data_IF_410794977902
#
_entry.id   IF_410794977902
#
_cell.length_a   1.000
_cell.length_b   1.000
_cell.length_c   1.000
_cell.angle_alpha   90.00
_cell.angle_beta   90.00
_cell.angle_gamma   90.00
#
_symmetry.space_group_name_H-M   'P 1'
#
loop_
_entity.id
_entity.type
_entity.pdbx_description
1 polymer ?
#
# COMPACT_ATOMS: atom_id res chain seq x y z
N UNK A 1 -5.53 -2.04 5.01
CA UNK A 1 -7.19 -1.71 5.40
C UNK A 1 -7.40 -0.33 4.95
N UNK A 2 -8.83 -0.22 4.91
CA UNK A 2 -9.62 0.66 4.42
C UNK A 2 -9.53 1.63 5.16
N UNK A 3 -8.98 2.50 5.77
CA UNK A 3 -8.97 3.63 6.34
C UNK A 3 -9.20 4.91 5.65
N UNK A 4 -10.41 5.24 5.86
CA UNK A 4 -11.21 6.48 4.85
C UNK A 4 -10.14 7.81 4.85
N UNK A 5 -9.63 8.18 6.36
CA UNK A 5 -8.68 9.15 6.51
C UNK A 5 -7.71 9.26 5.67
N UNK A 6 -7.50 8.30 5.78
CA UNK A 6 -6.29 7.93 4.80
C UNK A 6 -5.80 8.27 3.18
N UNK A 7 -7.51 7.47 2.53
CA UNK A 7 -7.74 7.96 1.43
C UNK A 7 -8.15 9.26 1.12
N UNK A 8 -8.80 10.18 1.78
CA UNK A 8 -9.42 10.90 1.38
C UNK A 8 -8.62 12.42 1.42
N UNK A 9 -6.86 12.34 2.46
CA UNK A 9 -5.70 12.80 1.90
C UNK A 9 -4.89 12.85 1.58
N UNK A 10 -5.05 11.53 0.55
CA UNK A 10 -4.25 11.08 -0.29
C UNK A 10 -4.85 11.25 -1.93
N UNK A 11 -6.54 11.56 -1.69
CA UNK A 11 -6.76 12.76 -2.85
C UNK A 11 -7.17 13.63 -2.35
N UNK A 12 -6.84 14.49 -1.20
CA UNK A 12 -6.85 16.00 -1.27
C UNK A 12 -5.33 16.05 -2.30
N UNK A 13 -4.11 15.55 -1.64
CA UNK A 13 -2.81 15.71 -2.46
C UNK A 13 -2.48 15.49 -3.83
N UNK A 14 -3.65 14.91 -4.27
CA UNK A 14 -3.76 14.56 -5.58
C UNK A 14 -4.79 14.95 -6.44
N UNK A 15 -5.43 15.31 -5.96
CA UNK A 15 -7.02 15.85 -6.37
C UNK A 15 -7.20 14.61 -7.26
N UNK A 16 -9.04 14.82 -7.29
CA UNK A 16 -9.85 13.17 -7.95
C UNK A 16 -9.68 13.54 -9.22
N UNK A 17 -9.45 14.41 -9.98
CA UNK A 17 -9.13 14.15 -11.54
C UNK A 17 -8.28 13.04 -11.85
N UNK A 18 -7.09 12.77 -11.55
CA UNK A 18 -6.67 11.40 -11.92
C UNK A 18 -7.36 10.64 -11.51
N UNK A 19 -7.62 9.90 -10.30
CA UNK A 19 -8.66 8.47 -10.29
C UNK A 19 -8.98 8.30 -10.42
N UNK A 20 -10.24 9.40 -10.96
CA UNK A 20 -11.19 9.16 -11.88
C UNK A 20 -10.83 8.64 -13.40
N UNK A 21 -10.21 9.47 -14.00
CA UNK A 21 -9.17 9.25 -15.40
C UNK A 21 -8.71 8.17 -15.47
N UNK A 22 -8.10 7.65 -14.75
CA UNK A 22 -7.50 5.89 -14.50
C UNK A 22 -8.04 5.13 -14.19
N UNK A 23 -9.64 5.46 -13.44
CA UNK A 23 -10.55 4.71 -13.41
C UNK A 23 -11.38 3.79 -14.91
N UNK A 24 -11.76 5.31 -15.67
CA UNK A 24 -11.76 5.19 -17.09
C UNK A 24 -11.19 4.35 -17.75
N UNK A 25 -9.52 4.53 -17.73
CA UNK A 25 -8.58 3.77 -18.16
C UNK A 25 -8.72 2.32 -18.10
N UNK A 26 -8.78 1.64 -16.84
CA UNK A 26 -8.96 0.39 -16.55
C UNK A 26 -10.77 -0.04 -16.63
N UNK A 27 -10.84 0.60 -17.67
CA UNK A 27 -12.38 0.26 -18.11
C UNK A 27 -13.73 0.96 -17.50
N UNK A 28 -13.82 1.06 -16.19
CA UNK A 28 -14.86 1.42 -15.35
C UNK A 28 -15.62 2.61 -16.11
N UNK A 29 -16.44 2.79 -16.51
CA UNK A 29 -16.77 3.64 -17.53
C UNK A 29 -17.77 4.86 -16.20
N UNK A 30 -17.30 5.71 -15.93
CA UNK A 30 -18.03 6.68 -15.03
C UNK A 30 -18.06 8.12 -15.76
N UNK A 31 -19.58 8.33 -15.61
CA UNK A 31 -19.67 10.00 -15.96
C UNK A 31 -18.96 10.57 -15.08
N UNK A 32 -18.75 12.24 -16.05
CA UNK A 32 -17.73 13.11 -15.29
C UNK A 32 -18.41 13.67 -14.41
N UNK A 33 -19.33 14.00 -14.43
CA UNK A 33 -19.80 14.33 -12.81
C UNK A 33 -18.95 13.64 -11.61
N UNK A 34 -18.38 12.33 -11.41
CA UNK A 34 -17.92 11.43 -10.39
C UNK A 34 -16.50 12.39 -10.27
N UNK A 35 -15.73 13.00 -11.24
CA UNK A 35 -14.69 13.90 -11.08
C UNK A 35 -14.97 15.23 -9.80
N UNK A 36 -15.70 15.17 -9.52
CA UNK A 36 -16.14 16.54 -8.43
C UNK A 36 -16.59 16.03 -6.97
N UNK A 37 -16.55 15.12 -6.95
CA UNK A 37 -17.55 13.87 -5.91
C UNK A 37 -16.56 13.72 -5.14
N UNK A 38 -16.20 14.50 -3.51
CA UNK A 38 -15.18 14.41 -2.54
C UNK A 38 -15.43 12.53 -2.57
N UNK A 39 -16.03 12.04 -2.28
CA UNK A 39 -16.62 10.50 -2.01
C UNK A 39 -16.40 9.79 -2.83
N UNK A 40 -15.48 9.94 -3.84
CA UNK A 40 -15.22 9.18 -5.10
C UNK A 40 -14.35 7.99 -4.95
N UNK A 41 -12.96 8.42 -4.16
CA UNK A 41 -12.21 7.71 -3.56
C UNK A 41 -12.71 6.58 -2.66
N UNK A 42 -13.78 6.82 -2.20
CA UNK A 42 -14.88 6.05 -1.01
C UNK A 42 -15.70 4.98 -2.01
N UNK A 43 -15.62 5.33 -3.29
CA UNK A 43 -16.84 4.16 -4.05
C UNK A 43 -17.61 4.88 -4.18
N UNK A 44 -18.28 6.26 -4.30
CA UNK A 44 -19.98 6.48 -4.36
C UNK A 44 -20.24 6.36 -5.57
N UNK A 45 -19.89 5.87 -6.89
CA UNK A 45 -20.15 5.00 -8.20
C UNK A 45 -20.37 3.95 -8.07
N UNK A 46 -21.79 3.55 -8.42
CA UNK A 46 -22.10 2.64 -9.42
C UNK A 46 -21.17 1.61 -10.25
N UNK A 47 -20.84 0.43 -10.18
CA UNK A 47 -20.27 0.37 -11.07
C UNK A 47 -20.63 -1.31 -11.45
N UNK A 48 -20.48 -2.25 -12.52
CA UNK A 48 -20.58 -3.50 -12.64
C UNK A 48 -19.47 -4.44 -12.24
N UNK A 49 -20.08 -5.91 -11.68
CA UNK A 49 -18.79 -6.53 -11.41
C UNK A 49 -17.98 -6.52 -12.88
N UNK A 50 -18.30 -7.40 -13.78
CA UNK A 50 -17.68 -7.07 -15.03
C UNK A 50 -16.83 -6.06 -15.41
N UNK A 51 -17.30 -5.24 -15.25
CA UNK A 51 -16.05 -3.94 -15.55
C UNK A 51 -14.91 -3.76 -14.42
N UNK A 52 -15.63 -3.99 -13.15
CA UNK A 52 -14.67 -4.29 -11.97
C UNK A 52 -13.27 -4.90 -11.92
N UNK A 53 -13.64 -6.47 -12.40
CA UNK A 53 -13.30 -8.13 -13.15
C UNK A 53 -12.26 -7.11 -13.85
N UNK A 54 -12.44 -6.69 -15.03
CA UNK A 54 -11.64 -5.99 -16.02
C UNK A 54 -10.60 -5.00 -15.39
N UNK A 55 -10.76 -4.07 -14.89
CA UNK A 55 -10.03 -3.32 -13.86
C UNK A 55 -9.09 -3.66 -13.43
N UNK A 56 -9.25 -4.98 -12.10
CA UNK A 56 -8.29 -6.18 -11.74
C UNK A 56 -7.93 -6.97 -12.43
N UNK A 57 -8.08 -7.40 -13.57
CA UNK A 57 -7.26 -8.29 -14.47
C UNK A 57 -6.39 -7.25 -14.98
N UNK A 58 -6.75 -5.95 -15.33
CA UNK A 58 -5.08 -4.70 -15.87
C UNK A 58 -4.29 -4.76 -15.03
N UNK A 59 -4.48 -5.36 -14.01
CA UNK A 59 -3.41 -5.50 -12.19
C UNK A 59 -2.63 -6.23 -12.87
N UNK A 60 -3.32 -7.80 -12.77
CA UNK A 60 -2.98 -8.90 -13.31
C UNK A 60 -2.14 -8.73 -14.69
N UNK A 61 -2.35 -8.19 -15.59
CA UNK A 61 -1.63 -8.36 -16.87
C UNK A 61 -1.10 -7.21 -17.06
N UNK A 62 0.15 -6.87 -15.65
CA UNK A 62 0.71 -5.34 -15.57
C UNK A 62 0.87 -4.24 -16.16
N UNK A 63 -0.81 -3.95 -16.46
CA UNK A 63 -1.25 -2.52 -16.84
C UNK A 63 -1.30 -2.50 -17.95
N UNK A 64 -1.82 -3.74 -18.62
CA UNK A 64 -2.16 -3.89 -19.81
C UNK A 64 -4.22 -4.23 -19.81
N UNK A 65 -4.63 -3.50 -20.48
CA UNK A 65 -5.70 -3.38 -19.88
C UNK A 65 -6.81 -3.98 -21.60
N UNK A 66 -7.35 -5.44 -21.39
CA UNK A 66 -8.04 -5.82 -22.69
C UNK A 66 -9.65 -5.37 -22.25
N UNK A 67 -10.39 -5.32 -23.70
CA UNK A 67 -11.89 -5.40 -23.08
C UNK A 67 -12.55 -6.83 -23.27
N UNK A 68 -13.25 -7.21 -22.52
CA UNK A 68 -14.01 -8.31 -22.28
C UNK A 68 -14.97 -8.16 -23.61
N UNK A 69 -14.58 -9.68 -23.76
CA UNK A 69 -15.38 -10.37 -24.86
C UNK A 69 -16.05 -11.72 -24.48
N UNK A 70 -17.31 -11.66 -24.95
CA UNK A 70 -17.98 -13.30 -24.57
C UNK A 70 -17.53 -14.34 -25.48
N UNK A 71 -17.37 -13.77 -26.53
CA UNK A 71 -16.68 -14.94 -27.69
C UNK A 71 -15.44 -14.28 -28.31
N UNK A 72 -14.81 -15.31 -28.85
CA UNK A 72 -13.55 -15.36 -29.41
C UNK A 72 -13.68 -15.56 -31.25
N UNK A 73 -14.67 -16.76 -31.30
CA UNK A 73 -14.75 -16.84 -32.43
C UNK A 73 -15.70 -17.76 -32.59
N UNK A 74 -16.33 -17.47 -34.14
CA UNK A 74 -17.45 -18.39 -34.30
C UNK A 74 -17.44 -19.69 -35.73
N UNK A 75 -17.33 -20.46 -35.26
CA UNK A 75 -17.41 -21.71 -35.82
C UNK A 75 -18.52 -22.47 -36.84
N UNK A 76 -18.30 -23.08 -37.81
CA UNK A 76 -19.90 -23.81 -38.55
C UNK A 76 -19.36 -25.17 -37.56
N UNK A 77 -20.45 -26.49 -37.97
CA UNK A 77 -20.49 -27.35 -37.58
C UNK A 77 -19.10 -28.61 -37.94
N UNK A 78 -18.77 -28.04 -39.05
CA UNK A 78 -17.66 -28.79 -39.73
C UNK A 78 -15.85 -28.17 -38.57
N UNK A 79 -15.67 -26.92 -38.46
CA UNK A 79 -14.55 -26.31 -37.68
C UNK A 79 -14.56 -25.36 -38.46
N UNK A 80 -14.49 -24.86 -39.50
CA UNK A 80 -14.12 -23.98 -40.07
C UNK A 80 -14.91 -22.29 -39.41
N UNK A 81 -13.75 -21.50 -39.42
CA UNK A 81 -14.22 -19.80 -38.48
C UNK A 81 -15.06 -19.27 -39.57
N UNK A 82 -16.01 -18.72 -39.33
CA UNK A 82 -16.90 -18.15 -39.59
C UNK A 82 -16.67 -16.67 -38.78
N UNK A 83 -16.51 -16.17 -37.75
CA UNK A 83 -15.87 -15.03 -37.80
C UNK A 83 -14.73 -15.13 -36.03
N UNK A 84 -13.90 -14.17 -36.10
CA UNK A 84 -12.95 -14.34 -35.72
C UNK A 84 -13.03 -12.69 -34.66
N UNK A 85 -12.87 -12.21 -33.53
CA UNK A 85 -13.09 -11.56 -32.80
C UNK A 85 -11.54 -11.33 -32.27
N UNK A 86 -11.20 -9.93 -32.56
CA UNK A 86 -9.58 -9.45 -32.09
C UNK A 86 -9.69 -9.25 -30.95
N UNK A 87 -8.47 -9.22 -30.46
CA UNK A 87 -8.20 -8.49 -28.81
C UNK A 87 -7.80 -7.13 -29.05
N UNK A 88 -8.81 -6.12 -28.07
CA UNK A 88 -8.59 -5.00 -27.96
C UNK A 88 -7.97 -4.29 -26.70
N UNK A 89 -6.56 -4.70 -26.52
CA UNK A 89 -5.80 -4.51 -25.71
C UNK A 89 -4.50 -3.56 -25.44
N UNK A 90 -4.42 -2.98 -24.52
CA UNK A 90 -3.67 -1.58 -25.03
C UNK A 90 -2.82 -1.07 -23.10
N UNK A 91 -1.71 -0.74 -23.21
CA UNK A 91 -1.10 -0.04 -21.91
C UNK A 91 -1.80 0.48 -21.81
N UNK A 92 -2.20 0.73 -20.57
CA UNK A 92 -3.08 1.84 -19.48
C UNK A 92 -2.43 2.66 -18.75
N UNK A 93 -1.30 2.02 -17.68
CA UNK A 93 -0.54 2.18 -17.04
C UNK A 93 0.99 1.55 -17.24
N UNK A 94 2.12 2.04 -16.68
CA UNK A 94 3.34 1.07 -16.30
C UNK A 94 3.13 0.16 -15.43
N UNK A 95 4.40 -1.05 -15.98
CA UNK A 95 4.10 -2.47 -15.34
C UNK A 95 4.39 -2.08 -14.25
N UNK A 96 5.64 -1.76 -13.46
CA UNK A 96 6.09 -1.47 -12.20
C UNK A 96 5.08 -0.67 -11.29
N UNK A 97 4.82 0.05 -12.19
CA UNK A 97 3.20 1.14 -11.41
C UNK A 97 1.84 -0.69 -11.11
N UNK A 98 2.08 -1.28 -12.05
CA UNK A 98 0.64 -2.48 -11.53
C UNK A 98 1.39 -3.72 -10.89
N UNK A 99 2.68 -3.65 -10.87
CA UNK A 99 3.57 -4.54 -9.95
C UNK A 99 3.47 -4.38 -8.76
N UNK A 100 3.52 -3.03 -8.26
CA UNK A 100 3.25 -2.15 -6.94
C UNK A 100 2.01 -2.29 -6.44
N UNK A 101 1.05 -1.63 -7.36
CA UNK A 101 -0.54 -1.95 -6.64
C UNK A 101 -0.92 -3.45 -6.48
N UNK A 102 -0.01 -4.70 -7.01
CA UNK A 102 0.01 -5.86 -6.71
C UNK A 102 0.40 -6.45 -5.51
N UNK A 103 1.50 -5.83 -5.25
CA UNK A 103 2.32 -6.04 -3.73
C UNK A 103 0.86 -5.84 -2.96
N UNK A 104 0.85 -4.15 -2.99
CA UNK A 104 0.25 -3.83 -1.79
C UNK A 104 -1.33 -4.24 -1.63
N UNK A 105 -1.86 -5.15 -2.58
CA UNK A 105 -3.17 -5.84 -2.55
C UNK A 105 -3.19 -7.17 -1.84
N UNK A 106 -1.85 -8.28 -2.15
CA UNK A 106 -1.30 -9.25 -1.57
C UNK A 106 -1.33 -8.89 -0.07
N UNK A 107 -1.32 -8.20 0.61
CA UNK A 107 -1.60 -7.71 1.92
C UNK A 107 -3.12 -8.02 2.08
N UNK A 108 -3.90 -7.89 1.23
CA UNK A 108 -5.37 -8.37 1.67
C UNK A 108 -5.20 -9.96 2.34
N UNK A 109 -4.93 -10.55 1.23
CA UNK A 109 -4.59 -12.22 1.19
C UNK A 109 -3.92 -12.60 2.12
N UNK A 110 -2.93 -12.08 2.29
CA UNK A 110 -1.94 -12.74 3.45
C UNK A 110 -2.78 -12.74 4.83
N UNK A 111 -1.81 -14.02 5.40
CA UNK A 111 -2.36 -14.17 7.15
C UNK A 111 -2.81 -12.78 7.94
N UNK A 112 -3.50 -12.83 8.31
CA UNK A 112 -4.13 -11.09 9.12
C UNK A 112 -4.77 -10.34 8.50
N UNK A 113 -4.59 -10.59 6.71
CA UNK A 113 -5.61 -9.43 6.32
C UNK A 113 -7.25 -10.24 5.95
N UNK A 114 -7.78 -8.86 5.59
CA UNK A 114 -9.45 -9.09 5.81
C UNK A 114 -9.74 -10.46 4.56
N UNK A 115 -9.25 -10.53 3.21
CA UNK A 115 -9.37 -11.44 2.40
C UNK A 115 -8.27 -12.95 2.92
N UNK A 116 -7.63 -13.62 4.15
CA UNK A 116 -6.47 -14.47 4.29
C UNK A 116 -6.99 -15.63 4.34
N UNK A 117 -8.45 -15.97 4.75
CA UNK A 117 -9.46 -16.81 4.72
C UNK A 117 -9.98 -16.97 3.10
N UNK A 118 -9.99 -16.47 2.05
CA UNK A 118 -10.35 -16.60 1.09
C UNK A 118 -9.45 -17.41 -0.10
N UNK A 119 -8.29 -16.92 0.46
CA UNK A 119 -6.98 -17.72 -0.80
C UNK A 119 -7.37 -18.89 -1.10
N UNK A 120 -7.18 -18.94 -2.88
CA UNK A 120 -7.49 -20.03 -3.22
C UNK A 120 -5.84 -21.14 -3.42
N UNK A 121 -5.24 -20.77 -2.54
CA UNK A 121 -3.95 -21.50 -2.16
C UNK A 121 -3.09 -21.38 -3.51
N UNK A 122 -2.88 -20.23 -4.60
CA UNK A 122 -2.38 -19.29 -5.12
C UNK A 122 -2.31 -18.24 -4.47
N UNK A 123 -0.96 -17.25 -5.32
CA UNK A 123 -0.45 -16.30 -4.82
C UNK A 123 -1.47 -15.37 -5.37
N UNK A 124 -2.12 -14.40 -4.70
CA UNK A 124 -3.28 -13.86 -5.04
C UNK A 124 -3.59 -12.47 -4.30
N UNK A 125 -4.21 -11.38 -4.89
CA UNK A 125 -4.45 -9.98 -4.19
C UNK A 125 -5.86 -9.85 -4.43
N UNK A 126 -6.11 -8.55 -3.90
CA UNK A 126 -7.85 -8.23 -3.81
C UNK A 126 -8.04 -7.12 -2.56
N UNK A 127 -9.32 -7.09 -2.49
CA UNK A 127 -9.66 -5.89 -1.86
C UNK A 127 -11.30 -5.93 -1.46
N UNK A 128 -11.53 -6.16 -0.17
CA UNK A 128 -13.19 -6.01 0.00
C UNK A 128 -13.85 -4.75 0.27
N UNK A 129 -15.11 -4.72 -0.27
CA UNK A 129 -16.02 -3.35 -0.44
C UNK A 129 -17.32 -3.83 0.86
N UNK A 130 -17.38 -2.56 1.24
CA UNK A 130 -18.33 -2.49 2.24
C UNK A 130 -19.26 -1.66 2.52
N UNK A 131 -20.33 -0.92 1.28
CA UNK A 131 -20.80 0.81 1.47
C UNK A 131 -21.54 0.78 3.52
N UNK A 132 -22.04 2.14 3.01
CA UNK A 132 -22.34 2.87 4.50
C UNK A 132 -23.77 2.07 4.74
N UNK A 133 -24.37 1.25 5.74
CA UNK A 133 -25.54 1.07 6.34
C UNK A 133 -25.23 -0.99 5.81
N UNK A 134 -24.56 -1.02 5.00
CA UNK A 134 -24.25 -2.58 4.68
C UNK A 134 -25.28 -3.32 3.20
N UNK A 135 -25.63 -1.89 2.62
CA UNK A 135 -26.26 -2.15 1.46
C UNK A 135 -26.24 -3.13 0.31
N UNK A 136 -24.60 -3.40 0.19
CA UNK A 136 -23.77 -3.54 -0.60
C UNK A 136 -21.91 -3.97 -0.38
N UNK A 137 -22.13 -5.20 -0.54
CA UNK A 137 -20.23 -5.72 0.31
C UNK A 137 -20.40 -6.45 -1.25
N UNK A 138 -18.93 -5.96 -1.45
CA UNK A 138 -17.91 -6.51 -2.51
C UNK A 138 -16.93 -7.75 -2.45
N UNK A 139 -16.46 -7.78 -2.91
CA UNK A 139 -14.84 -8.71 -3.19
C UNK A 139 -14.27 -8.66 -4.12
N UNK A 140 -13.55 -7.79 -4.70
CA UNK A 140 -12.65 -7.83 -6.16
C UNK A 140 -10.82 -8.60 -5.88
N UNK A 141 -10.92 -9.74 -7.00
CA UNK A 141 -9.23 -10.41 -6.42
C UNK A 141 -9.08 -10.90 -7.82
N UNK A 142 -7.42 -11.02 -7.62
CA UNK A 142 -7.19 -11.83 -8.91
C UNK A 142 -6.08 -12.84 -8.71
N UNK A 143 -5.34 -13.86 -9.30
CA UNK A 143 -4.43 -14.59 -9.02
C UNK A 143 -3.62 -13.50 -10.54
N UNK A 144 -1.99 -13.90 -10.69
CA UNK A 144 -1.34 -13.36 -12.32
C UNK A 144 -2.41 -13.55 -13.51
N UNK A 145 -3.17 -15.02 -13.49
CA UNK A 145 -3.72 -15.63 -14.89
C UNK A 145 -5.49 -15.55 -14.63
N UNK A 146 -6.03 -14.78 -13.46
CA UNK A 146 -7.50 -14.93 -13.54
C UNK A 146 -7.87 -13.58 -12.47
N UNK A 147 -8.88 -12.84 -13.05
CA UNK A 147 -9.71 -11.82 -12.32
C UNK A 147 -10.90 -12.12 -12.22
N UNK A 148 -11.38 -11.80 -10.78
CA UNK A 148 -13.09 -11.98 -10.62
C UNK A 148 -13.60 -10.63 -9.61
N UNK A 149 -14.72 -10.32 -9.84
CA UNK A 149 -15.35 -9.52 -8.69
C UNK A 149 -16.60 -10.49 -8.14
N UNK A 150 -17.23 -10.05 -7.15
CA UNK A 150 -18.21 -10.54 -6.56
C UNK A 150 -18.34 -9.56 -5.53
N UNK A 151 -20.23 -9.63 -5.82
CA UNK A 151 -21.18 -8.23 -4.98
C UNK A 151 -22.44 -9.15 -4.23
N UNK A 152 -22.51 -8.64 -3.14
CA UNK A 152 -24.15 -8.88 -2.46
C UNK A 152 -24.89 -7.60 -2.44
N UNK A 153 -25.46 -7.52 -2.82
CA UNK A 153 -26.96 -6.32 -2.25
C UNK A 153 -27.97 -6.67 -2.01
N UNK A 154 -28.50 -5.45 -1.23
CA UNK A 154 -29.88 -6.01 -0.95
C UNK A 154 -30.75 -4.80 -1.90
N UNK A 155 -32.29 -5.16 -2.26
CA UNK A 155 -33.15 -4.41 -2.92
C UNK A 155 -34.36 -4.88 -2.32
N UNK A 156 -35.31 -3.49 -2.38
CA UNK A 156 -36.85 -3.64 -1.80
C UNK A 156 -37.65 -3.97 -2.74
N UNK A 157 -38.85 -4.37 -2.66
CA UNK A 157 -40.04 -4.85 -3.66
C UNK A 157 -39.91 -3.66 -4.50
N UNK A 158 -39.84 -2.39 -4.20
CA UNK A 158 -39.75 -1.11 -5.01
C UNK A 158 -38.70 -0.59 -5.76
N UNK A 159 -37.36 -1.29 -6.10
CA UNK A 159 -36.54 -1.64 -6.38
C UNK A 159 -35.64 -0.62 -5.83
N UNK A 160 -35.72 0.35 -3.98
CA UNK A 160 -34.46 0.83 -3.41
C UNK A 160 -33.54 -0.18 -2.88
N UNK A 161 -32.95 0.54 -2.56
CA UNK A 161 -31.37 -0.18 -1.42
C UNK A 161 -32.08 -0.83 -0.79
N UNK A 162 -31.38 -1.62 -0.14
CA UNK A 162 -32.20 -2.45 1.22
C UNK A 162 -30.66 -3.40 2.15
N UNK A 163 -31.01 -2.82 3.43
CA UNK A 163 -29.73 -3.58 4.09
C UNK A 163 -29.52 -4.96 3.71
N UNK A 164 -28.00 -5.45 4.06
CA UNK A 164 -28.11 -7.13 3.69
C UNK A 164 -28.32 -7.70 5.34
N UNK A 165 -28.05 -6.84 6.40
CA UNK A 165 -27.97 -7.54 7.90
C UNK A 165 -29.16 -7.83 8.38
N UNK A 166 -29.91 -8.87 8.81
CA UNK A 166 -30.71 -9.94 9.22
C UNK A 166 -31.88 -10.47 8.13
N UNK A 167 -31.06 -10.41 6.65
CA UNK A 167 -31.63 -10.99 5.62
C UNK A 167 -31.19 -12.42 5.39
N UNK A 168 -31.82 -13.36 4.98
CA UNK A 168 -31.17 -14.47 4.73
C UNK A 168 -30.32 -14.17 3.08
N UNK A 169 -29.29 -14.71 3.69
CA UNK A 169 -28.58 -14.74 2.09
C UNK A 169 -28.31 -16.27 2.18
N UNK A 170 -28.43 -17.20 1.12
CA UNK A 170 -27.49 -18.23 0.40
C UNK A 170 -28.32 -18.90 1.71
N UNK A 171 -29.62 -18.76 2.64
CA UNK A 171 -30.30 -19.63 3.48
C UNK A 171 -30.07 -19.55 4.65
N UNK A 172 -28.97 -18.63 4.77
CA UNK A 172 -28.52 -18.23 6.16
C UNK A 172 -28.99 -16.69 6.92
N UNK A 173 -29.39 -16.32 7.52
CA UNK A 173 -29.54 -15.14 8.77
C UNK A 173 -28.19 -14.71 8.85
N UNK A 174 -27.64 -13.85 8.32
CA UNK A 174 -26.37 -12.93 8.38
C UNK A 174 -27.04 -11.24 9.64
N UNK A 175 -26.25 -11.67 10.64
CA UNK A 175 -26.66 -10.31 11.75
C UNK A 175 -25.55 -9.18 11.34
N UNK A 176 -24.44 -9.58 10.51
CA UNK A 176 -23.96 -8.51 10.19
C UNK A 176 -23.32 -9.36 8.35
N UNK A 177 -22.97 -8.10 7.73
CA UNK A 177 -22.14 -8.21 6.06
C UNK A 177 -21.11 -7.66 6.11
N UNK A 178 -20.24 -7.71 5.59
CA UNK A 178 -19.01 -7.41 4.75
C UNK A 178 -18.41 -8.22 3.55
N UNK A 179 -17.97 -7.41 3.17
CA UNK A 179 -17.26 -8.14 1.83
C UNK A 179 -16.26 -8.98 2.29
N UNK A 180 -15.47 -9.21 3.32
CA UNK A 180 -15.00 -10.80 3.71
C UNK A 180 -15.75 -11.75 3.69
N UNK A 181 -16.85 -10.92 4.67
CA UNK A 181 -18.10 -12.69 4.67
C UNK A 181 -19.09 -13.01 3.95
N UNK A 182 -19.04 -11.99 3.51
CA UNK A 182 -20.51 -12.43 2.38
C UNK A 182 -20.00 -12.49 0.99
N UNK A 183 -19.48 -11.28 0.47
CA UNK A 183 -19.02 -11.60 -1.22
C UNK A 183 -18.03 -12.30 -1.27
N UNK A 184 -16.82 -12.02 -0.58
CA UNK A 184 -15.59 -12.70 -0.67
C UNK A 184 -15.29 -14.30 -0.21
N UNK A 185 -16.56 -15.13 -0.02
CA UNK A 185 -16.74 -16.34 -0.24
C UNK A 185 -17.01 -16.75 -1.13
N UNK A 186 -17.58 -16.28 -2.22
CA UNK A 186 -18.41 -16.32 -3.31
C UNK A 186 -17.06 -16.21 -4.15
N UNK A 187 -15.99 -15.61 -3.98
CA UNK A 187 -15.00 -14.99 -5.33
C UNK A 187 -14.19 -16.23 -4.49
N UNK A 188 -13.77 -16.95 -3.37
CA UNK A 188 -12.62 -17.36 -2.52
C UNK A 188 -12.94 -19.09 -3.51
N UNK A 189 -14.63 -19.67 -3.21
CA UNK A 189 -14.84 -20.76 -3.48
C UNK A 189 -14.69 -21.09 -5.29
N UNK A 190 -15.28 -19.64 -5.74
CA UNK A 190 -14.68 -20.02 -7.16
C UNK A 190 -13.23 -20.01 -7.49
N UNK A 191 -12.43 -19.48 -6.97
CA UNK A 191 -11.21 -19.49 -7.24
C UNK A 191 -10.62 -20.60 -6.87
N UNK A 192 -10.31 -21.06 -5.71
CA UNK A 192 -10.36 -22.51 -5.71
C UNK A 192 -10.99 -23.45 -5.97
N UNK A 193 -12.05 -23.94 -6.74
CA UNK A 193 -12.76 -24.91 -7.89
C UNK A 193 -11.62 -24.77 -9.00
N UNK A 194 -11.39 -23.63 -9.75
CA UNK A 194 -11.07 -23.21 -10.66
C UNK A 194 -9.22 -23.54 -10.55
N UNK A 195 -8.67 -23.26 -9.53
CA UNK A 195 -7.14 -22.80 -9.14
C UNK A 195 -6.27 -24.19 -10.02
N UNK A 196 -6.70 -25.67 -9.87
CA UNK A 196 -6.52 -26.54 -10.47
C UNK A 196 -5.63 -26.23 -11.65
N UNK A 197 -6.80 -25.56 -12.38
CA UNK A 197 -6.13 -25.67 -13.65
C UNK A 197 -5.67 -24.24 -14.27
N UNK A 198 -5.08 -23.39 -13.20
CA UNK A 198 -4.34 -22.28 -13.44
C UNK A 198 -2.76 -22.61 -13.27
N UNK A 199 -2.10 -21.78 -14.20
CA UNK A 199 -0.76 -22.35 -13.82
C UNK A 199 -0.46 -21.42 -11.96
N UNK A 200 0.30 -21.94 -11.24
CA UNK A 200 0.78 -21.18 -10.31
C UNK A 200 2.17 -20.75 -10.42
N UNK A 201 1.70 -18.82 -10.47
CA UNK A 201 2.92 -18.52 -10.93
C UNK A 201 2.53 -17.13 -9.62
N UNK A 202 3.89 -16.79 -9.11
CA UNK A 202 3.43 -15.36 -8.34
C UNK A 202 3.81 -14.26 -8.95
N UNK A 203 3.33 -12.95 -8.41
CA UNK A 203 3.32 -12.00 -9.02
C UNK A 203 4.63 -11.26 -9.07
N UNK A 204 4.85 -10.52 -10.19
CA UNK A 204 6.21 -9.58 -10.37
C UNK A 204 6.56 -8.43 -9.47
N UNK A 205 7.55 -8.66 -8.49
CA UNK A 205 7.67 -7.91 -7.38
C UNK A 205 7.96 -6.52 -7.84
N UNK A 206 7.86 -5.23 -7.34
CA UNK A 206 8.11 -4.17 -7.61
C UNK A 206 9.37 -4.55 -6.99
N UNK A 207 10.76 -3.19 -7.68
CA UNK A 207 11.90 -2.84 -7.06
C UNK A 207 11.70 -1.63 -5.98
N UNK A 208 13.06 -1.58 -5.39
CA UNK A 208 12.89 -0.69 -4.30
C UNK A 208 12.68 1.14 -4.87
N UNK A 209 12.95 1.22 -6.20
CA UNK A 209 12.79 2.60 -7.02
C UNK A 209 11.65 2.43 -7.41
N UNK A 210 10.67 1.58 -7.90
CA UNK A 210 9.37 1.41 -8.21
C UNK A 210 8.34 1.93 -6.62
N UNK A 211 8.96 1.41 -5.64
CA UNK A 211 7.81 1.89 -4.76
C UNK A 211 8.30 3.24 -3.63
N UNK A 212 9.93 3.67 -4.08
CA UNK A 212 10.06 4.59 -3.18
C UNK A 212 10.49 5.59 -3.86
N UNK A 213 9.91 5.62 -5.52
CA UNK A 213 10.35 6.63 -7.04
C UNK A 213 12.64 6.86 -6.59
N UNK A 214 12.07 7.60 -7.15
CA UNK A 214 13.99 8.42 -7.42
C UNK A 214 14.43 8.84 -6.15
N UNK A 215 14.69 8.36 -5.46
CA UNK A 215 15.64 8.92 -4.23
C UNK A 215 16.90 9.63 -4.44
N UNK A 216 17.00 11.00 -3.71
CA UNK A 216 17.52 12.43 -3.80
C UNK A 216 18.36 12.28 -2.57
N UNK A 217 19.20 12.58 -3.18
CA UNK A 217 20.17 12.87 -1.43
C UNK A 217 19.87 14.23 -1.19
N UNK A 218 19.84 14.39 0.61
CA UNK A 218 19.63 15.46 1.05
C UNK A 218 21.41 16.29 1.24
N UNK A 219 21.04 17.50 0.47
CA UNK A 219 22.69 18.09 0.44
C UNK A 219 23.03 18.60 1.43
N UNK A 220 23.91 19.10 2.59
CA UNK A 220 24.24 20.13 3.50
C UNK A 220 23.83 21.01 3.51
N UNK A 221 22.70 21.19 4.56
CA UNK A 221 22.37 23.10 4.34
C UNK A 221 22.38 23.68 6.08
N UNK A 222 23.71 22.71 6.84
CA UNK A 222 24.16 23.67 8.26
C UNK A 222 24.77 25.12 7.61
N UNK A 223 24.36 25.89 8.57
CA UNK A 223 24.83 26.94 8.44
C UNK A 223 24.18 27.99 7.31
N UNK A 224 23.66 27.73 6.53
CA UNK A 224 22.22 28.49 5.47
C UNK A 224 21.36 28.96 6.05
N UNK A 225 21.18 30.12 5.76
CA UNK A 225 19.72 30.90 6.15
C UNK A 225 18.23 29.96 5.83
N UNK A 226 17.38 30.33 6.72
CA UNK A 226 15.85 29.30 6.71
C UNK A 226 15.06 29.22 4.99
N UNK A 227 15.52 30.34 4.58
CA UNK A 227 14.82 30.47 3.18
C UNK A 227 15.53 30.23 2.11
N UNK A 228 16.68 30.29 2.26
CA UNK A 228 17.82 29.42 1.09
C UNK A 228 17.85 28.09 1.19
N UNK A 229 18.11 27.96 2.04
CA UNK A 229 17.87 25.80 2.53
C UNK A 229 16.69 25.39 2.16
N UNK A 230 15.41 26.04 2.55
CA UNK A 230 14.20 25.79 2.20
C UNK A 230 14.19 25.61 0.44
N UNK A 231 14.26 26.67 -0.21
CA UNK A 231 14.47 27.05 -1.49
C UNK A 231 15.12 25.43 -1.94
N UNK A 232 16.28 25.61 -1.68
CA UNK A 232 17.12 24.31 -1.97
C UNK A 232 16.47 23.24 -2.18
N UNK A 233 16.13 23.05 -1.09
CA UNK A 233 15.62 21.43 -0.73
C UNK A 233 14.21 21.56 -1.55
N UNK A 234 13.22 22.84 -1.29
CA UNK A 234 11.98 22.36 -1.90
C UNK A 234 12.26 22.12 -3.70
N UNK A 235 13.15 23.13 -4.44
CA UNK A 235 14.15 22.50 -5.44
C UNK A 235 14.71 21.17 -5.84
N UNK A 236 14.52 20.38 -4.85
CA UNK A 236 14.81 19.06 -4.78
C UNK A 236 13.45 18.10 -5.11
N UNK A 237 12.88 18.63 -4.77
CA UNK A 237 10.99 18.28 -4.92
C UNK A 237 10.64 17.95 -3.44
N UNK A 238 11.30 18.29 -1.86
CA UNK A 238 11.14 18.00 -0.81
C UNK A 238 10.35 18.98 -0.44
N UNK A 239 9.42 17.98 1.01
CA UNK A 239 8.52 19.36 1.83
C UNK A 239 9.30 19.67 2.66
N UNK A 240 9.67 21.37 3.13
CA UNK A 240 9.92 21.47 4.26
C UNK A 240 9.78 22.23 5.37
N UNK A 241 9.98 21.78 6.18
CA UNK A 241 9.03 22.22 7.63
C UNK A 241 10.34 23.05 8.69
N UNK A 242 9.85 23.98 9.29
CA UNK A 242 10.44 24.87 10.14
C UNK A 242 10.70 23.69 11.64
N UNK A 243 11.77 23.21 12.28
CA UNK A 243 12.08 22.70 13.39
C UNK A 243 11.98 24.04 14.75
N UNK A 244 12.14 23.25 15.61
CA UNK A 244 12.68 24.05 17.11
C UNK A 244 13.76 24.82 17.03
N UNK A 245 14.31 25.50 17.75
CA UNK A 245 15.75 26.04 17.83
C UNK A 245 16.21 25.48 18.79
N UNK A 246 17.45 25.08 18.76
CA UNK A 246 18.36 24.07 19.04
C UNK A 246 19.99 24.78 19.11
N UNK A 247 20.57 24.47 20.31
CA UNK A 247 22.27 24.45 20.60
C UNK A 247 23.01 24.13 19.41
N UNK A 248 23.73 25.15 18.41
CA UNK A 248 24.57 24.71 17.62
C UNK A 248 25.94 25.17 17.38
N UNK A 249 26.77 24.57 16.43
CA UNK A 249 28.00 25.67 16.53
C UNK A 249 28.25 26.75 15.32
N UNK A 250 26.57 27.30 14.84
CA UNK A 250 26.18 28.45 14.11
C UNK A 250 25.69 29.80 14.92
N UNK A 251 25.84 30.24 13.95
CA UNK A 251 25.50 31.81 14.83
C UNK A 251 23.60 31.69 14.98
N UNK A 252 22.85 32.47 15.23
CA UNK A 252 21.56 32.72 15.79
C UNK A 252 20.78 32.36 14.71
N UNK A 253 19.49 32.03 14.16
CA UNK A 253 18.83 32.48 13.35
C UNK A 253 19.22 31.18 12.00
N UNK A 254 20.75 30.51 11.99
CA UNK A 254 21.00 29.70 10.97
C UNK A 254 20.01 28.53 10.99
N UNK A 255 20.68 27.44 10.03
CA UNK A 255 20.23 26.42 9.78
C UNK A 255 21.12 25.51 10.78
N UNK A 256 20.54 24.65 11.75
CA UNK A 256 21.37 24.06 12.36
C UNK A 256 21.93 22.91 12.04
N UNK A 257 21.02 22.15 11.66
CA UNK A 257 20.73 20.78 10.95
C UNK A 257 19.19 20.41 10.07
N UNK A 258 19.82 19.17 9.28
CA UNK A 258 18.16 19.01 8.92
C UNK A 258 17.82 17.34 9.17
N UNK A 259 16.93 17.15 9.64
CA UNK A 259 16.09 15.48 9.72
C UNK A 259 15.09 15.15 8.55
N UNK A 260 15.44 14.45 7.88
CA UNK A 260 16.97 13.34 7.68
C UNK A 260 18.27 13.68 7.58
N UNK A 261 19.27 13.96 8.27
CA UNK A 261 20.94 14.62 8.12
C UNK A 261 20.82 14.61 6.54
N UNK A 262 22.19 14.96 6.04
CA UNK A 262 22.33 15.40 4.68
C UNK A 262 23.04 13.95 4.74
N UNK A 263 22.75 13.56 3.23
CA UNK A 263 23.53 12.50 2.65
C UNK A 263 21.95 11.14 2.87
N UNK A 264 21.41 11.57 3.75
CA UNK A 264 19.94 10.32 3.95
C UNK A 264 19.48 10.71 2.38
N UNK A 265 18.89 9.14 1.57
CA UNK A 265 17.94 9.09 0.36
C UNK A 265 16.33 9.52 1.18
N UNK A 266 16.13 10.59 0.12
CA UNK A 266 14.40 10.41 0.22
C UNK A 266 14.05 10.29 -1.21
N UNK A 267 12.52 10.04 -0.82
CA UNK A 267 11.78 10.38 -2.76
C UNK A 267 11.44 11.78 -2.40
N UNK A 268 10.95 12.22 -3.54
CA UNK A 268 10.21 13.34 -3.63
C UNK A 268 9.31 13.20 -2.88
N UNK A 269 8.51 14.64 -2.40
CA UNK A 269 7.25 14.83 -1.26
C UNK A 269 7.59 14.33 0.05
N UNK A 270 8.83 13.96 0.22
CA UNK A 270 9.01 13.56 1.64
C UNK A 270 9.24 14.63 2.39
N UNK A 271 9.46 15.07 3.50
CA UNK A 271 9.43 16.09 4.37
C UNK A 271 10.64 16.17 5.30
N UNK A 272 11.20 17.20 5.05
CA UNK A 272 12.34 17.39 5.75
C UNK A 272 12.21 18.82 7.18
N UNK A 273 12.45 18.17 7.92
CA UNK A 273 12.98 19.01 8.91
C UNK A 273 13.88 20.07 8.97
N UNK A 274 13.67 21.65 9.33
CA UNK A 274 15.27 22.12 9.22
C UNK A 274 15.11 23.27 10.85
N UNK A 275 15.80 22.17 11.72
CA UNK A 275 16.58 23.21 13.11
C UNK A 275 17.00 23.91 13.00
N UNK A 276 16.73 25.45 13.53
CA UNK A 276 17.69 26.18 13.73
C UNK A 276 18.19 26.41 15.36
N UNK A 277 19.73 27.17 14.70
CA UNK A 277 20.65 27.53 15.71
C UNK A 277 19.67 28.52 16.54
N UNK A 278 19.96 28.39 17.91
CA UNK A 278 19.89 29.76 19.31
C UNK A 278 21.22 30.43 19.10
N UNK A 279 21.92 30.10 18.68
CA UNK A 279 23.40 30.63 18.58
C UNK A 279 24.30 30.56 19.94
N UNK A 280 24.03 29.47 20.77
CA UNK A 280 24.61 28.75 21.97
C UNK A 280 24.97 27.56 21.60
N UNK A 281 26.56 27.82 21.64
CA UNK A 281 27.99 26.77 21.32
C UNK A 281 27.26 25.54 22.16
N UNK A 282 27.52 24.19 21.14
CA UNK A 282 27.13 22.87 21.61
C UNK A 282 28.36 22.49 22.80
N UNK A 283 27.88 22.36 23.82
CA UNK A 283 28.68 22.14 25.20
C UNK A 283 28.60 20.29 25.04
N UNK A 284 30.55 20.36 24.72
CA UNK A 284 31.05 19.22 24.68
C UNK A 284 31.22 18.52 26.17
N UNK A 285 30.42 17.75 26.28
CA UNK A 285 30.68 17.36 27.66
C UNK A 285 32.18 16.43 27.57
N UNK A 286 32.93 16.90 28.07
CA UNK A 286 34.22 15.96 27.91
C UNK A 286 34.27 14.49 28.62
N UNK A 287 34.27 13.58 28.45
CA UNK A 287 34.41 12.31 28.92
C UNK A 287 35.14 12.33 30.46
N UNK A 288 34.26 11.87 31.44
CA UNK A 288 34.90 11.76 32.54
C UNK A 288 36.02 10.61 32.65
N UNK A 289 36.97 11.65 32.58
CA UNK A 289 38.64 10.34 33.13
C UNK A 289 38.04 9.41 34.57
N UNK A 290 37.93 8.15 33.87
CA UNK A 290 38.28 7.25 34.91
C UNK A 290 39.63 7.19 35.52
N UNK A 291 39.36 7.68 37.18
CA UNK A 291 40.55 7.53 38.62
C UNK A 291 40.66 6.10 38.52
N UNK A 292 41.62 5.65 37.66
CA UNK A 292 42.38 3.93 37.85
C UNK A 292 42.46 4.41 39.44
N UNK A 293 41.85 3.72 40.30
CA UNK A 293 42.60 3.13 41.33
C UNK A 293 44.07 2.13 41.63
N UNK A 294 44.88 3.28 41.90
CA UNK A 294 46.21 2.38 42.26
C UNK A 294 46.07 1.47 43.70
N UNK A 295 45.30 0.57 43.27
CA UNK A 295 45.79 -0.43 44.65
C UNK A 295 47.19 -0.76 44.69
N UNK A 296 47.49 -0.15 45.99
CA UNK A 296 48.96 -0.49 47.02
C UNK A 296 49.05 -2.06 47.42
N UNK A 297 49.97 -2.68 46.54
CA UNK A 297 50.43 -4.24 46.98
C UNK A 297 50.76 -3.48 48.28
N UNK A 298 50.41 -4.49 49.88
CA UNK A 298 51.33 -4.77 50.46
C UNK A 298 51.53 -6.26 50.87
N UNK A 299 52.77 -6.88 50.41
CA UNK A 299 52.44 -8.50 50.10
C UNK A 299 52.78 -8.73 52.14
N UNK A 300 51.91 -9.76 52.05
CA UNK A 300 52.39 -10.54 53.15
C UNK A 300 52.47 -12.24 52.90
N UNK A 301 53.29 -12.49 53.27
CA UNK A 301 53.98 -14.05 53.67
C UNK A 301 53.26 -14.56 54.07
N UNK A 302 52.82 -16.03 54.22
CA UNK A 302 52.40 -16.95 55.19
C UNK A 302 51.83 -18.50 54.83
N UNK A 303 52.83 -19.27 54.00
CA UNK A 303 52.52 -20.83 54.41
C UNK A 303 51.69 -21.46 54.62
N UNK A 304 51.68 -22.80 53.78
CA UNK A 304 51.38 -24.58 54.65
C UNK A 304 49.50 -24.00 54.32
N UNK A 305 49.29 -25.38 53.94
CA UNK A 305 49.66 -26.85 53.67
C UNK A 305 48.27 -27.45 53.57
N UNK A 306 48.43 -28.71 52.85
CA UNK A 306 47.50 -29.96 53.20
C UNK A 306 46.51 -29.80 52.38
N UNK A 307 46.40 -30.87 51.78
CA UNK A 307 45.89 -32.14 51.44
C UNK A 307 44.39 -32.71 51.26
N UNK A 308 44.04 -33.15 50.58
CA UNK A 308 42.89 -34.25 50.62
C UNK A 308 41.45 -33.94 49.55
N UNK A 309 41.98 -34.93 48.77
CA UNK A 309 41.11 -36.03 48.03
C UNK A 309 39.39 -36.16 48.18
N UNK A 310 38.96 -36.59 46.90
CA UNK A 310 37.93 -37.49 46.65
C UNK A 310 36.16 -36.71 46.09
N UNK A 311 36.06 -36.80 45.10
CA UNK A 311 34.71 -37.78 44.72
C UNK A 311 33.61 -37.48 44.81
N UNK A 312 32.72 -37.03 44.35
CA UNK A 312 31.97 -37.70 43.30
C UNK A 312 31.02 -36.69 42.65
#
# INVERSE_FOLDING_TARGET
KSVNTFFVNLEKDIGICGPWKMANKLGIKLPKKYASFPSFTLGVADVSPLDMAQAYATFAARGVHCSARPVTQIEDARGNVLKKYDKNCRQVMPSPVADAVSDVLRGVMEPGGFGGALSPGQPSAGKTGTTNGNLSVWFAGYTPNLAGASTVFGVKPNGNQDTLDGKSIGGYVRGSTSGSTTAGPIWGNTFKAVAQWLPDKDFVKPSGTDIKGLLVSIPSVGGKGFDDAKSELEGLGFKVVRGSEVDSGYDRGLVAYSYPGSGAQLASGDTVTLYISDGTPKVVKKPKKNKKNKKKNRGGNGNRGGGGNRDD
#
